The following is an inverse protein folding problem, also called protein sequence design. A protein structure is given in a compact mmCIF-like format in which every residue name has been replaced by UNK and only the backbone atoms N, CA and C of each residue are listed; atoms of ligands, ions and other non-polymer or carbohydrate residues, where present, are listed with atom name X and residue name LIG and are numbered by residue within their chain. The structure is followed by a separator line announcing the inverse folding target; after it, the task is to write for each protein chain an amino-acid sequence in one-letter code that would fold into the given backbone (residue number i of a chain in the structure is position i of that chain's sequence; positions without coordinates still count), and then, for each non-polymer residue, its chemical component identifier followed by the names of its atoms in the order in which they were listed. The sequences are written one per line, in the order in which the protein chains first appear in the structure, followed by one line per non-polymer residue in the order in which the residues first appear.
data_IF_153835058051
#
_entry.id   IF_153835058051
#
_cell.length_a   1.000
_cell.length_b   1.000
_cell.length_c   1.000
_cell.angle_alpha   90.00
_cell.angle_beta   90.00
_cell.angle_gamma   90.00
#
_symmetry.space_group_name_H-M   'P 1'
#
loop_
_entity.id
_entity.type
_entity.pdbx_description
1 polymer ?
#
# COMPACT_ATOMS: atom_id res chain seq x y z
N UNK A 1 -13.02 -10.26 17.87
CA UNK A 1 -11.68 -10.62 17.89
C UNK A 1 -10.56 -10.26 16.73
N UNK A 2 -11.16 -9.13 16.23
CA UNK A 2 -10.85 -8.41 14.35
C UNK A 2 -10.00 -7.53 14.28
N UNK A 3 -9.54 -6.76 15.37
CA UNK A 3 -8.63 -5.74 14.46
C UNK A 3 -7.07 -5.99 15.35
N UNK A 4 -7.00 -6.02 16.56
CA UNK A 4 -6.12 -6.47 16.92
C UNK A 4 -4.90 -7.34 16.60
N UNK A 5 -5.47 -8.91 15.87
CA UNK A 5 -4.99 -9.47 15.16
C UNK A 5 -3.85 -8.87 14.21
N UNK A 6 -5.05 -8.41 12.99
CA UNK A 6 -5.04 -7.86 11.82
C UNK A 6 -3.72 -6.51 11.65
N UNK A 7 -3.53 -6.24 12.55
CA UNK A 7 -2.47 -4.92 13.02
C UNK A 7 -1.17 -6.04 13.11
N UNK A 8 -1.06 -6.86 13.68
CA UNK A 8 0.16 -7.48 13.72
C UNK A 8 0.64 -8.13 12.54
N UNK A 9 -0.41 -8.55 11.85
CA UNK A 9 0.18 -9.12 10.68
C UNK A 9 0.88 -8.04 9.70
N UNK A 10 0.59 -6.65 9.80
CA UNK A 10 1.18 -5.82 8.81
C UNK A 10 2.72 -5.23 9.54
N UNK A 11 2.44 -5.15 10.92
CA UNK A 11 3.77 -5.32 11.84
C UNK A 11 5.03 -6.21 11.52
N UNK A 12 4.75 -7.29 11.06
CA UNK A 12 5.93 -8.43 10.72
C UNK A 12 6.29 -8.58 9.36
N UNK A 13 5.69 -8.28 8.24
CA UNK A 13 5.69 -8.37 7.01
C UNK A 13 6.60 -7.13 7.12
N UNK A 14 7.97 -7.52 6.27
CA UNK A 14 9.33 -6.66 6.66
C UNK A 14 9.54 -6.49 4.78
N UNK A 15 10.49 -5.19 4.70
CA UNK A 15 10.79 -4.46 3.82
C UNK A 15 12.10 -4.50 3.35
N UNK A 16 12.68 -4.40 4.81
CA UNK A 16 14.26 -4.18 4.69
C UNK A 16 14.93 -5.80 5.59
N UNK A 17 15.30 -6.34 5.53
CA UNK A 17 16.20 -7.62 6.72
C UNK A 17 17.00 -6.65 7.52
N UNK A 18 17.82 -7.09 8.23
CA UNK A 18 19.12 -6.71 9.20
C UNK A 18 18.96 -7.81 10.74
N UNK A 19 20.29 -7.78 10.91
CA UNK A 19 20.50 -8.10 12.06
C UNK A 19 20.89 -6.83 13.43
N UNK A 20 20.01 -6.42 14.54
CA UNK A 20 19.15 -7.15 15.16
C UNK A 20 17.95 -7.07 14.51
N UNK A 21 17.62 -5.88 13.84
CA UNK A 21 16.20 -5.78 13.59
C UNK A 21 16.05 -5.21 12.59
N UNK A 22 14.70 -6.09 12.16
CA UNK A 22 14.17 -5.86 10.54
C UNK A 22 13.31 -4.51 10.37
N UNK A 23 12.75 -3.78 9.22
CA UNK A 23 12.21 -2.66 9.18
C UNK A 23 10.75 -3.22 8.60
N UNK A 24 9.95 -2.98 9.16
CA UNK A 24 8.15 -3.16 8.47
C UNK A 24 7.88 -2.99 7.36
N UNK A 25 7.28 -3.18 6.50
CA UNK A 25 7.00 -3.07 5.15
C UNK A 25 5.89 -1.88 5.24
N UNK A 26 4.98 -1.74 6.23
CA UNK A 26 3.97 -0.18 6.46
C UNK A 26 4.95 0.87 7.10
N UNK A 27 5.90 0.25 7.95
CA UNK A 27 7.14 1.79 7.98
C UNK A 27 7.49 2.13 7.03
N UNK A 28 8.51 1.14 6.21
CA UNK A 28 8.76 1.52 4.61
C UNK A 28 8.07 2.45 3.60
N UNK A 29 7.23 2.27 3.73
CA UNK A 29 6.02 2.67 2.75
C UNK A 29 5.63 4.00 2.97
N UNK A 30 5.36 4.21 4.36
CA UNK A 30 5.08 5.78 4.92
C UNK A 30 6.52 6.26 5.02
N UNK A 31 7.90 5.83 5.57
CA UNK A 31 8.81 6.97 5.08
C UNK A 31 8.89 7.29 3.62
N UNK A 32 8.80 6.18 2.29
CA UNK A 32 8.85 7.03 1.45
C UNK A 32 7.93 7.49 1.05
N UNK A 33 6.47 7.73 1.28
CA UNK A 33 5.42 8.45 0.98
C UNK A 33 6.03 10.42 1.76
N UNK A 34 6.51 10.25 2.88
CA UNK A 34 6.58 11.09 3.72
C UNK A 34 7.79 11.84 3.26
N UNK A 35 9.12 10.98 2.45
CA UNK A 35 10.00 11.84 1.50
C UNK A 35 9.59 12.38 0.54
N UNK A 36 8.52 11.98 -0.31
CA UNK A 36 8.26 12.28 -1.76
C UNK A 36 7.33 13.48 -1.25
N UNK A 37 6.69 13.29 -0.11
CA UNK A 37 6.05 14.59 -0.10
C UNK A 37 6.78 16.09 0.80
N UNK A 38 7.57 15.54 1.20
CA UNK A 38 9.00 16.57 1.74
C UNK A 38 9.53 17.71 0.69
N UNK A 39 9.88 16.02 -0.12
CA UNK A 39 10.00 16.96 -1.86
C UNK A 39 9.79 17.59 -2.11
N UNK A 40 8.66 17.51 -2.27
CA UNK A 40 7.19 18.09 -3.48
C UNK A 40 7.08 19.32 -2.54
N UNK A 41 7.42 19.64 -1.29
CA UNK A 41 6.91 20.67 -0.70
C UNK A 41 8.05 21.78 -0.65
N UNK A 42 9.12 20.82 -1.23
CA UNK A 42 10.38 22.08 -1.11
C UNK A 42 10.76 22.88 -2.50
N UNK A 43 9.83 21.72 -3.48
CA UNK A 43 9.99 22.05 -5.31
C UNK A 43 9.40 23.69 -5.07
N UNK A 44 9.84 23.92 -6.10
CA UNK A 44 9.22 26.03 -6.27
C UNK A 44 7.90 25.46 -7.03
N UNK A 45 6.81 26.86 -6.57
CA UNK A 45 5.24 26.33 -6.98
C UNK A 45 5.00 25.99 -8.68
N UNK A 46 5.80 26.13 -9.63
CA UNK A 46 5.77 25.40 -11.03
C UNK A 46 5.88 24.59 -11.03
N UNK A 47 7.22 23.35 -10.45
CA UNK A 47 6.40 22.22 -10.35
C UNK A 47 5.19 21.41 -9.92
N UNK A 48 4.24 21.91 -8.78
CA UNK A 48 3.01 21.92 -8.40
C UNK A 48 2.64 22.09 -9.48
N UNK A 49 2.45 23.27 -9.63
CA UNK A 49 1.40 24.06 -10.62
C UNK A 49 0.91 22.50 -11.92
N UNK A 50 2.43 22.67 -12.20
CA UNK A 50 2.86 21.69 -13.68
C UNK A 50 2.65 20.29 -13.32
N UNK A 51 2.31 19.69 -12.43
CA UNK A 51 2.20 18.46 -12.01
C UNK A 51 0.27 18.38 -11.23
N UNK A 52 -0.17 19.52 -11.19
CA UNK A 52 -1.10 19.70 -10.83
C UNK A 52 -2.09 19.81 -12.63
N UNK A 53 -1.83 19.92 -13.29
CA UNK A 53 -2.24 19.88 -14.51
C UNK A 53 -2.01 18.49 -15.72
N UNK A 54 -0.78 17.93 -15.13
CA UNK A 54 -0.57 16.80 -15.82
C UNK A 54 -1.78 15.51 -15.18
N UNK A 55 -1.49 15.85 -13.47
CA UNK A 55 -2.56 14.85 -12.84
C UNK A 55 -4.33 14.99 -12.88
N UNK A 56 -4.45 15.94 -13.33
CA UNK A 56 -5.80 17.00 -13.55
C UNK A 56 -6.10 16.47 -12.13
N UNK A 57 -5.40 16.99 -11.14
CA UNK A 57 -5.85 17.49 -9.41
C UNK A 57 -5.79 19.15 -9.21
N UNK A 58 -6.58 19.03 -8.27
CA UNK A 58 -6.03 20.27 -7.41
C UNK A 58 -4.52 20.87 -6.99
N UNK A 59 -4.06 22.14 -7.43
CA UNK A 59 -2.53 21.84 -6.75
C UNK A 59 -2.28 21.51 -5.25
N UNK A 60 -3.02 22.28 -4.84
CA UNK A 60 -3.00 21.27 -2.98
C UNK A 60 -2.82 20.12 -2.98
N UNK A 61 -3.68 19.05 -3.90
CA UNK A 61 -3.43 17.98 -3.17
C UNK A 61 -2.15 16.95 -4.19
N UNK A 62 -1.41 17.81 -4.91
CA UNK A 62 -0.36 17.15 -5.55
C UNK A 62 0.66 16.32 -4.59
N UNK A 63 0.85 17.37 -3.68
CA UNK A 63 1.78 16.62 -2.34
C UNK A 63 1.75 15.67 -1.99
N UNK A 64 0.28 15.26 -1.76
CA UNK A 64 0.19 14.33 -0.95
C UNK A 64 -0.44 13.15 -2.02
N UNK A 65 -1.15 13.36 -3.02
CA UNK A 65 -1.11 12.59 -4.87
C UNK A 65 0.20 11.82 -4.44
N UNK A 66 1.26 12.04 -4.79
CA UNK A 66 2.62 11.97 -5.42
C UNK A 66 3.07 10.75 -3.80
N UNK A 67 2.94 11.05 -2.49
CA UNK A 67 3.44 10.38 -1.64
C UNK A 67 2.53 9.42 -1.63
N UNK A 68 1.47 9.74 -1.61
CA UNK A 68 0.73 8.16 -1.71
C UNK A 68 1.06 7.28 -2.75
N UNK A 69 0.96 7.55 -4.42
CA UNK A 69 1.74 6.59 -5.38
C UNK A 69 2.93 6.23 -5.04
N UNK A 70 4.07 7.23 -4.88
CA UNK A 70 5.77 6.42 -4.21
C UNK A 70 5.65 5.52 -3.15
N UNK A 71 4.84 5.56 -2.35
CA UNK A 71 5.10 5.26 -0.69
C UNK A 71 4.51 3.63 -1.97
N UNK A 72 3.97 3.41 -2.10
CA UNK A 72 2.99 2.17 -2.90
C UNK A 72 4.19 1.18 -3.89
N UNK A 73 5.15 1.66 -3.73
CA UNK A 73 6.56 1.46 -4.90
C UNK A 73 6.86 0.08 -4.02
N UNK A 74 6.94 -0.24 -3.06
CA UNK A 74 7.33 -1.67 -2.68
C UNK A 74 5.50 -2.69 -2.00
N UNK A 75 5.08 -2.43 -2.33
CA UNK A 75 3.74 -2.73 -1.75
C UNK A 75 3.77 -4.66 -2.11
N UNK A 76 4.42 -4.83 -3.74
CA UNK A 76 4.55 -6.28 -4.01
C UNK A 76 5.33 -7.11 -3.33
N UNK A 77 5.84 -6.44 -1.86
CA UNK A 77 6.84 -7.28 -1.16
C UNK A 77 6.01 -8.00 -0.13
N UNK A 78 4.89 -7.57 0.37
CA UNK A 78 3.47 -8.47 0.67
C UNK A 78 2.81 -9.54 0.27
N UNK A 79 4.08 -10.35 -0.01
CA UNK A 79 4.17 -11.98 -1.09
C UNK A 79 4.94 -13.09 -0.63
N UNK A 80 4.26 -14.08 -0.14
CA UNK A 80 4.89 -15.22 0.62
C UNK A 80 6.16 -15.65 0.07
N UNK A 81 6.13 -15.37 -1.30
CA UNK A 81 8.31 -15.74 -2.21
C UNK A 81 8.78 -14.45 -1.84
N UNK A 82 8.60 -12.98 -1.84
CA UNK A 82 9.14 -12.31 -1.16
C UNK A 82 9.75 -12.30 0.25
N UNK A 83 8.74 -12.58 1.14
CA UNK A 83 8.74 -12.96 2.53
C UNK A 83 9.92 -14.20 2.93
N UNK A 84 9.64 -14.93 2.11
CA UNK A 84 10.52 -16.19 2.53
C UNK A 84 12.28 -15.93 1.80
N UNK A 85 12.29 -15.09 1.75
CA UNK A 85 14.18 -14.08 1.29
C UNK A 85 14.88 -14.47 2.70
N UNK A 86 14.14 -13.84 3.89
CA UNK A 86 14.92 -13.78 5.03
C UNK A 86 13.91 -14.91 6.22
N UNK A 87 14.86 -15.58 6.60
CA UNK A 87 14.03 -17.07 7.42
C UNK A 87 13.00 -16.30 8.63
N UNK A 88 14.11 -15.61 9.22
CA UNK A 88 13.38 -15.39 10.59
C UNK A 88 12.44 -14.16 10.19
N UNK A 89 12.06 -13.45 8.97
CA UNK A 89 11.10 -12.65 8.96
C UNK A 89 9.92 -13.64 8.80
N UNK A 90 9.97 -14.88 7.56
CA UNK A 90 8.99 -15.88 7.55
C UNK A 90 8.80 -16.40 8.58
N UNK A 91 9.17 -16.97 9.44
CA UNK A 91 9.10 -17.73 10.78
C UNK A 91 7.89 -16.65 11.60
N UNK A 92 8.69 -15.47 11.23
CA UNK A 92 7.59 -14.34 12.25
C UNK A 92 6.08 -14.07 11.51
N UNK A 93 6.14 -14.55 10.27
CA UNK A 93 4.44 -14.48 9.33
C UNK A 93 4.23 -15.84 9.97
N UNK A 94 4.51 -16.54 9.92
CA UNK A 94 4.04 -17.65 10.10
C UNK A 94 3.64 -18.03 11.76
N UNK A 95 4.09 -17.03 12.55
CA UNK A 95 3.64 -17.15 13.89
C UNK A 95 2.27 -16.37 14.02
N UNK A 96 2.19 -15.20 13.61
CA UNK A 96 0.78 -14.55 13.20
C UNK A 96 -0.22 -15.16 11.79
N UNK A 97 0.10 -16.34 11.27
CA UNK A 97 -0.89 -17.29 10.81
C UNK A 97 -1.02 -16.71 9.36
N UNK A 98 0.38 -16.06 8.77
CA UNK A 98 0.45 -16.36 7.35
C UNK A 98 1.09 -17.54 7.08
N UNK A 99 0.41 -18.35 5.67
CA UNK A 99 1.13 -19.56 4.84
C UNK A 99 1.45 -19.52 3.88
N UNK A 100 2.38 -20.25 4.06
CA UNK A 100 3.54 -20.62 2.63
C UNK A 100 3.40 -21.43 1.98
N UNK A 101 2.78 -22.48 2.74
CA UNK A 101 2.12 -23.36 1.61
C UNK A 101 1.28 -22.92 0.76
N UNK A 102 1.68 -23.90 -0.58
CA UNK A 102 2.52 -24.90 -1.30
C UNK A 102 3.81 -24.05 -1.80
N UNK A 103 4.67 -24.70 -1.73
CA UNK A 103 6.08 -24.36 -2.17
C UNK A 103 5.57 -23.60 -3.42
N UNK A 104 4.51 -24.16 -4.49
CA UNK A 104 4.89 -23.06 -5.54
C UNK A 104 4.26 -21.50 -4.90
N UNK A 105 3.85 -21.20 -4.31
CA UNK A 105 3.52 -19.98 -3.86
C UNK A 105 4.44 -18.91 -3.23
N UNK A 106 6.30 -19.60 -3.18
CA UNK A 106 6.87 -19.02 -2.93
C UNK A 106 7.72 -18.87 -4.29
N UNK A 107 7.14 -18.79 -5.70
CA UNK A 107 8.28 -19.13 -7.09
C UNK A 107 7.91 -17.56 -7.02
N UNK A 108 7.10 -16.54 -6.99
CA UNK A 108 6.99 -15.16 -7.07
C UNK A 108 7.57 -14.58 -6.21
N UNK A 109 9.02 -14.00 -6.55
CA UNK A 109 9.79 -13.38 -5.98
C UNK A 109 10.04 -12.26 -5.92
N UNK A 110 9.92 -11.59 -7.05
CA UNK A 110 10.11 -10.22 -7.64
C UNK A 110 9.30 -9.16 -7.39
N UNK A 111 9.48 -8.57 -6.14
CA UNK A 111 8.35 -7.68 -5.64
C UNK A 111 8.17 -6.41 -6.47
N UNK A 112 9.04 -6.03 -7.61
CA UNK A 112 8.74 -5.29 -8.81
C UNK A 112 7.63 -5.18 -9.37
N UNK A 113 7.41 -6.64 -10.35
CA UNK A 113 6.42 -7.29 -11.13
C UNK A 113 5.45 -7.32 -9.84
N UNK A 114 5.26 -7.82 -8.60
CA UNK A 114 4.17 -8.51 -7.91
C UNK A 114 3.53 -7.08 -7.72
N UNK A 115 4.41 -5.87 -7.70
CA UNK A 115 3.96 -4.45 -7.15
C UNK A 115 3.01 -4.08 -8.43
N UNK A 116 3.57 -3.90 -9.69
CA UNK A 116 3.14 -4.03 -10.87
C UNK A 116 1.84 -4.39 -10.96
N UNK A 117 1.45 -5.93 -10.59
CA UNK A 117 0.57 -6.54 -10.73
C UNK A 117 -0.69 -6.44 -10.17
N UNK A 118 -0.20 -6.56 -8.46
CA UNK A 118 -1.21 -6.35 -7.87
C UNK A 118 -1.78 -5.14 -7.66
N UNK A 119 -0.90 -3.80 -7.86
CA UNK A 119 -1.85 -2.64 -7.69
C UNK A 119 -2.44 -2.08 -8.83
N UNK A 120 -2.75 -3.10 -9.86
CA UNK A 120 -3.70 -2.68 -11.18
C UNK A 120 -5.56 -2.84 -10.34
N UNK A 121 -5.63 -4.00 -9.72
CA UNK A 121 -6.64 -4.16 -8.73
C UNK A 121 -6.74 -3.03 -7.99
N UNK A 122 -5.75 -3.45 -6.70
CA UNK A 122 -5.72 -3.08 -5.76
C UNK A 122 -6.20 -0.94 -5.83
N UNK A 123 -5.85 -0.38 -6.29
CA UNK A 123 -5.76 0.77 -6.81
C UNK A 123 -7.24 1.54 -7.28
N UNK A 124 -7.69 0.61 -8.05
CA UNK A 124 -9.12 0.73 -8.35
C UNK A 124 -10.20 0.58 -7.85
N UNK A 125 -9.96 -0.04 -6.42
CA UNK A 125 -10.92 0.17 -5.15
C UNK A 125 -10.67 1.92 -4.48
N UNK A 126 -9.58 2.41 -4.62
CA UNK A 126 -8.61 3.82 -4.55
C UNK A 126 -9.34 5.13 -5.32
N UNK A 127 -9.12 4.43 -6.55
CA UNK A 127 -8.27 5.53 -7.46
C UNK A 127 -9.38 5.84 -8.44
N UNK A 128 -10.04 4.46 -8.93
CA UNK A 128 -11.20 3.76 -9.59
C UNK A 128 -11.56 3.68 -11.18
N UNK A 129 -10.52 4.82 -11.64
CA UNK A 129 -9.99 4.80 -12.79
C UNK A 129 -9.32 3.37 -13.54
N UNK A 130 -9.54 3.17 -14.35
CA UNK A 130 -8.60 1.27 -14.00
C UNK A 130 -7.48 1.47 -15.38
N UNK A 131 -7.40 2.29 -16.51
CA UNK A 131 -6.30 2.58 -17.41
C UNK A 131 -5.24 3.82 -16.68
N UNK A 132 -5.38 5.14 -15.50
CA UNK A 132 -4.87 5.38 -14.66
C UNK A 132 -4.53 4.48 -13.61
N UNK A 133 -4.82 3.24 -13.01
CA UNK A 133 -4.51 2.70 -12.24
C UNK A 133 -3.96 1.44 -12.58
N UNK A 134 -3.56 1.40 -13.92
CA UNK A 134 -2.70 0.61 -15.09
C UNK A 134 -1.54 1.35 -15.03
N UNK A 135 -1.53 2.36 -15.68
CA UNK A 135 -0.45 2.99 -15.42
C UNK A 135 0.18 3.79 -14.50
N UNK A 136 -0.10 3.92 -13.25
CA UNK A 136 0.34 3.79 -11.84
C UNK A 136 1.25 2.84 -11.83
N UNK A 137 0.51 1.72 -11.88
CA UNK A 137 0.85 0.40 -11.70
C UNK A 137 2.10 -0.20 -11.97
N UNK A 138 2.23 0.01 -13.52
CA UNK A 138 3.43 -0.12 -14.13
C UNK A 138 4.45 1.06 -13.83
N UNK A 139 4.12 2.41 -13.53
CA UNK A 139 5.25 3.32 -12.98
C UNK A 139 6.08 2.84 -11.70
N UNK A 140 5.08 2.43 -10.41
CA UNK A 140 5.60 1.79 -9.35
C UNK A 140 6.42 0.46 -9.54
N UNK A 141 6.29 -0.30 -11.31
CA UNK A 141 7.03 -1.58 -11.51
C UNK A 141 8.30 -1.25 -11.93
N UNK A 142 8.27 0.16 -12.26
CA UNK A 142 9.89 0.62 -12.59
C UNK A 142 10.46 1.31 -11.92
N UNK A 143 10.18 1.12 -10.82
CA UNK A 143 11.17 1.71 -9.19
C UNK A 143 12.90 1.22 -9.34
N UNK A 144 12.98 0.13 -9.94
CA UNK A 144 14.64 -0.36 -10.15
C UNK A 144 14.90 0.31 -11.15
N UNK A 145 14.36 1.30 -12.03
CA UNK A 145 14.86 1.70 -13.12
C UNK A 145 14.47 1.39 -14.68
N UNK A 146 13.64 0.48 -14.10
CA UNK A 146 13.28 -0.57 -16.13
C UNK A 146 11.92 -0.73 -16.00
N UNK A 147 11.32 -0.41 -17.28
CA UNK A 147 9.37 -0.37 -17.22
C UNK A 147 9.37 -1.92 -17.24
N UNK A 148 8.68 -2.64 -16.95
CA UNK A 148 8.37 -3.88 -16.99
C UNK A 148 7.06 -3.75 -17.90
N UNK A 149 7.41 -4.89 -19.06
CA UNK A 149 6.46 -5.09 -20.19
C UNK A 149 5.41 -5.84 -19.79
N UNK A 150 4.02 -5.74 -20.59
CA UNK A 150 2.88 -6.15 -20.03
C UNK A 150 3.07 -7.72 -19.40
N UNK A 151 3.62 -9.09 -20.38
CA UNK A 151 4.16 -10.22 -20.46
C UNK A 151 4.68 -10.29 -18.77
N UNK A 152 5.79 -9.21 -18.35
CA UNK A 152 6.60 -9.48 -17.55
C UNK A 152 5.49 -9.54 -16.27
N UNK A 153 4.90 -8.59 -16.08
CA UNK A 153 3.92 -8.15 -14.93
C UNK A 153 2.95 -9.14 -14.90
N UNK A 154 2.36 -10.05 -15.98
CA UNK A 154 1.65 -11.13 -15.89
C UNK A 154 2.56 -12.00 -15.42
N UNK A 155 4.05 -11.90 -15.34
CA UNK A 155 4.67 -13.29 -14.42
C UNK A 155 4.68 -12.77 -13.05
N UNK A 156 4.44 -11.24 -12.73
CA UNK A 156 4.52 -10.69 -11.56
C UNK A 156 2.85 -11.38 -10.52
N UNK A 157 2.38 -12.18 -11.06
CA UNK A 157 1.16 -12.34 -10.16
C UNK A 157 1.66 -13.43 -9.57
N UNK A 158 0.93 -13.50 -7.97
CA UNK A 158 1.25 -13.91 -7.05
C UNK A 158 0.10 -15.76 -7.26
N UNK A 159 0.72 -16.53 -7.12
CA UNK A 159 0.07 -18.02 -7.12
C UNK A 159 0.26 -19.18 -6.65
N UNK A 160 -1.19 -19.96 -6.05
CA UNK A 160 -1.28 -20.47 -5.04
C UNK A 160 -0.81 -20.43 -3.50
N UNK A 161 -0.81 -18.58 -3.30
CA UNK A 161 -1.02 -18.11 -1.79
C UNK A 161 -2.53 -18.47 -1.35
N UNK A 162 -2.53 -18.79 -0.47
CA UNK A 162 -3.69 -18.48 0.53
C UNK A 162 -4.28 -17.09 0.81
N UNK A 163 -5.51 -17.26 0.74
CA UNK A 163 -6.07 -16.11 0.85
C UNK A 163 -5.80 -14.85 2.16
N UNK A 164 -5.51 -15.81 3.36
CA UNK A 164 -4.85 -14.62 3.83
C UNK A 164 -3.69 -13.91 3.60
N UNK A 165 -3.28 -13.95 2.51
CA UNK A 165 -1.80 -13.24 1.80
C UNK A 165 -2.76 -12.13 1.34
N UNK A 166 -3.70 -12.38 0.94
CA UNK A 166 -4.57 -11.22 0.13
C UNK A 166 -5.23 -10.32 0.90
N UNK A 167 -5.79 -10.97 2.03
CA UNK A 167 -6.25 -10.37 3.37
C UNK A 167 -5.04 -9.58 3.87
N UNK A 168 -3.97 -9.79 4.40
CA UNK A 168 -2.99 -9.22 4.57
C UNK A 168 -2.50 -7.90 4.00
N UNK A 169 -2.65 -7.95 2.50
CA UNK A 169 -2.13 -6.37 1.25
C UNK A 169 -3.53 -5.70 1.27
N UNK A 170 -4.79 -6.33 1.59
CA UNK A 170 -5.76 -5.18 1.77
C UNK A 170 -5.82 -5.29 3.07
N UNK A 171 -5.39 -5.15 4.19
CA UNK A 171 -4.93 -4.71 5.69
C UNK A 171 -4.00 -3.28 5.72
N UNK A 172 -3.32 -3.55 5.06
CA UNK A 172 -1.47 -3.05 4.73
C UNK A 172 -2.18 -2.00 3.72
N UNK A 173 -3.09 -2.25 2.73
CA UNK A 173 -3.33 -1.08 1.69
C UNK A 173 -4.28 -0.01 2.58
N UNK A 174 -5.48 -0.38 3.40
CA UNK A 174 -6.23 0.25 4.09
C UNK A 174 -5.49 0.93 4.61
N UNK A 175 -4.73 0.49 5.83
CA UNK A 175 -3.82 1.10 6.88
C UNK A 175 -3.03 1.97 5.70
N UNK A 176 -2.45 2.55 4.86
CA UNK A 176 -1.61 3.03 4.16
C UNK A 176 -2.58 3.89 3.85
N UNK A 177 -3.53 4.13 3.52
CA UNK A 177 -4.44 5.16 2.59
C UNK A 177 -4.79 6.00 3.70
N UNK A 178 -5.69 5.17 5.00
CA UNK A 178 -6.08 5.74 6.20
C UNK A 178 -5.28 6.78 6.58
N UNK A 179 -3.77 6.27 6.67
CA UNK A 179 -2.48 7.67 7.16
C UNK A 179 -1.96 8.63 6.25
N UNK A 180 -2.13 8.34 5.10
CA UNK A 180 -1.52 9.60 3.76
C UNK A 180 -3.05 10.28 3.30
N UNK A 181 -3.97 9.40 2.98
CA UNK A 181 -5.08 9.88 2.60
C UNK A 181 -6.39 10.07 3.32
N UNK A 182 -6.12 10.44 4.21
CA UNK A 182 -7.62 10.17 5.69
C UNK A 182 -8.80 10.55 5.02
N UNK A 183 -8.78 12.02 4.20
CA UNK A 183 -10.23 12.54 3.02
C UNK A 183 -10.61 11.41 2.17
N UNK A 184 -9.27 10.46 1.58
CA UNK A 184 -9.81 9.73 0.50
C UNK A 184 -10.59 8.29 0.88
N UNK A 185 -11.95 7.93 0.54
CA UNK A 185 -12.86 7.31 0.97
C UNK A 185 -12.42 5.54 0.28
N UNK A 186 -11.85 5.02 0.89
CA UNK A 186 -11.47 3.64 0.52
C UNK A 186 -12.45 2.78 0.56
N UNK A 187 -12.90 2.59 -0.56
CA UNK A 187 -14.37 1.87 -1.20
C UNK A 187 -13.85 0.19 -1.37
N UNK A 188 -14.35 -0.61 -0.55
CA UNK A 188 -14.22 -1.88 -0.72
C UNK A 188 -14.99 -2.71 -2.10
N UNK A 189 -14.44 -3.04 -3.09
CA UNK A 189 -15.49 -4.01 -3.84
C UNK A 189 -16.26 -4.48 -3.08
N UNK A 190 -17.66 -4.60 -3.36
CA UNK A 190 -18.78 -5.89 -3.12
C UNK A 190 -18.07 -6.76 -3.74
N UNK A 191 -18.28 -8.01 -3.57
CA UNK A 191 -18.42 -9.14 -5.22
C UNK A 191 -19.83 -8.69 -5.39
N UNK A 192 -19.84 -9.13 -7.00
CA UNK A 192 -20.63 -8.87 -7.76
C UNK A 192 -21.90 -9.15 -7.33
N UNK A 193 -22.76 -8.07 -6.52
CA UNK A 193 -24.38 -8.44 -6.05
C UNK A 193 -24.72 -8.97 -7.39
N UNK A 194 -26.01 -9.74 -7.38
CA UNK A 194 -26.58 -9.99 -8.64
C UNK A 194 -28.07 -8.61 -8.16
N UNK A 195 -28.13 -8.13 -9.66
CA UNK A 195 -29.28 -6.97 -9.79
C UNK A 195 -30.44 -7.62 -9.29
N UNK A 196 -31.20 -7.13 -8.76
CA UNK A 196 -32.65 -7.07 -8.68
C UNK A 196 -33.10 -5.99 -7.90
N UNK A 197 -33.94 -5.52 -8.12
CA UNK A 197 -34.25 -3.59 -7.95
C UNK A 197 -35.28 -3.72 -6.92
N UNK A 198 -35.24 -2.61 -6.46
CA UNK A 198 -36.26 -1.73 -5.63
C UNK A 198 -36.32 -1.85 -4.35
N UNK A 199 -35.56 -0.81 -3.41
CA UNK A 199 -36.32 -0.19 -2.61
C UNK A 199 -35.56 1.23 -1.70
N UNK A 200 -36.44 2.31 -1.11
CA UNK A 200 -35.89 3.68 -1.44
C UNK A 200 -34.45 3.77 0.14
N UNK A 201 -34.20 5.30 0.15
CA UNK A 201 -32.66 5.14 1.00
C UNK A 201 -32.76 5.64 2.69
N UNK A 202 -32.50 4.74 3.30
CA UNK A 202 -32.68 5.23 4.83
C UNK A 202 -31.34 5.10 5.74
N UNK A 203 -30.86 5.92 6.43
CA UNK A 203 -29.52 5.31 7.49
C UNK A 203 -28.28 5.69 7.23
N UNK A 204 -27.85 7.14 7.44
CA UNK A 204 -26.40 7.33 7.80
C UNK A 204 -26.28 6.17 8.95
N UNK A 205 -25.44 5.49 9.01
CA UNK A 205 -24.81 5.09 10.35
C UNK A 205 -23.41 5.65 10.28
N UNK A 206 -22.74 6.60 11.10
CA UNK A 206 -21.48 6.75 11.87
C UNK A 206 -21.25 5.83 12.67
N UNK A 207 -20.14 4.82 11.27
CA UNK A 207 -19.36 3.69 12.34
C UNK A 207 -18.50 4.64 13.20
N UNK A 208 -18.46 5.23 14.33
CA UNK A 208 -17.35 5.13 15.35
C UNK A 208 -16.33 4.44 15.71
N UNK A 209 -15.42 4.11 14.91
CA UNK A 209 -14.32 3.31 15.65
C UNK A 209 -13.58 3.83 16.40
N UNK A 210 -14.10 3.55 17.84
CA UNK A 210 -13.09 3.98 19.12
C UNK A 210 -12.28 2.68 19.05
N UNK A 211 -11.11 2.41 18.77
CA UNK A 211 -9.98 1.46 19.34
C UNK A 211 -8.88 1.28 18.08
N UNK A 212 -9.06 1.46 16.88
CA UNK A 212 -8.10 2.43 15.86
C UNK A 212 -7.49 3.46 15.51
N UNK A 213 -7.89 4.43 16.28
CA UNK A 213 -7.48 5.64 16.66
C UNK A 213 -6.23 5.93 17.32
N UNK A 214 -5.99 5.68 18.02
CA UNK A 214 -5.06 5.80 19.07
C UNK A 214 -3.76 5.73 17.57
N UNK A 215 -3.52 4.22 17.52
CA UNK A 215 -2.40 3.87 16.81
C UNK A 215 -2.19 4.71 15.01
N UNK A 216 -3.08 4.64 14.61
CA UNK A 216 -3.83 5.12 13.43
C UNK A 216 -3.10 6.76 13.53
N UNK A 217 -3.64 7.56 14.94
CA UNK A 217 -3.31 8.38 15.13
C UNK A 217 -1.98 8.47 15.77
N UNK A 218 -1.03 7.82 16.00
CA UNK A 218 0.83 7.53 16.32
C UNK A 218 1.05 7.42 14.73
N UNK A 219 0.74 7.09 13.97
CA UNK A 219 1.02 6.47 12.71
C UNK A 219 1.18 7.53 12.23
N UNK A 220 0.16 8.34 12.01
CA UNK A 220 -0.21 10.20 11.88
C UNK A 220 0.95 11.14 12.19
N UNK A 221 0.86 10.85 13.19
CA UNK A 221 1.72 11.14 14.44
C UNK A 221 3.34 11.42 14.05
N UNK A 222 3.93 10.12 13.44
CA UNK A 222 4.87 9.75 13.09
C UNK A 222 5.37 10.29 11.44
N UNK A 223 4.56 10.13 10.59
CA UNK A 223 4.20 10.36 9.40
C UNK A 223 4.24 12.24 9.55
N UNK A 224 3.33 12.63 10.61
CA UNK A 224 3.43 14.66 10.53
C UNK A 224 4.98 14.91 11.05
N UNK A 225 4.94 14.33 11.66
CA UNK A 225 6.66 14.36 12.81
C UNK A 225 7.53 14.38 11.61
N UNK A 226 7.99 13.33 10.84
CA UNK A 226 8.67 13.26 9.87
C UNK A 226 8.80 14.26 8.89
N UNK A 227 7.36 14.79 8.36
CA UNK A 227 7.41 16.24 7.80
C UNK A 227 7.82 17.06 8.23
N UNK A 228 7.46 17.37 9.68
CA UNK A 228 8.23 18.51 10.13
C UNK A 228 9.37 18.52 10.14
N UNK A 229 10.11 17.84 10.90
CA UNK A 229 11.78 17.59 10.85
C UNK A 229 12.60 17.69 9.61
N UNK A 230 12.11 17.63 8.34
CA UNK A 230 13.16 17.33 7.37
C UNK A 230 14.40 16.59 7.56
N UNK A 231 14.65 15.29 7.37
CA UNK A 231 15.94 14.78 7.04
C UNK A 231 16.81 15.33 7.56
N UNK A 232 17.47 15.33 8.15
CA UNK A 232 18.64 15.52 8.72
C UNK A 232 19.71 13.99 8.97
N UNK A 233 20.39 13.69 7.28
CA UNK A 233 21.54 12.76 7.45
C UNK A 233 22.45 12.76 8.75
N UNK A 234 22.32 11.84 9.98
CA UNK A 234 23.37 11.24 10.49
C UNK A 234 24.60 11.43 9.80
#
# INVERSE_FOLDING_TARGET
MSTFTKLNISKTIWAKSGDPKFHPLLAHILDVAAVAETILLREPPQTKAWLAQQLYIPEQSVAQFVAFICGLHDFGKATPGFQAKWQQGADQDRRVGLIFEPKAALKQDRHDLSSAYLLQQALQSVIGDSDCCRSLAMLLGAHHGYFPKSNEIKQGKPSFEKAIWNEARTDLLKMYCQIVMPEMVYQPKAPPECQDTLRPPLMRNECRIRGATEEIHDAQRYYRFTLQRGYRPR
#
